data_IF_924264529151
#
_entry.id   IF_924264529151
#
_cell.length_a   1.000
_cell.length_b   1.000
_cell.length_c   1.000
_cell.angle_alpha   90.00
_cell.angle_beta   90.00
_cell.angle_gamma   90.00
#
_symmetry.space_group_name_H-M   'P 1'
#
loop_
_entity.id
_entity.type
_entity.pdbx_description
1 polymer ?
#
# COMPACT_ATOMS: atom_id res chain seq x y z
N UNK A 1 -28.66 -34.80 -6.97
CA UNK A 1 -29.32 -34.67 -5.45
C UNK A 1 -27.98 -34.67 -4.53
N UNK A 2 -27.42 -33.88 -3.36
CA UNK A 2 -26.53 -34.39 -2.32
C UNK A 2 -26.66 -35.99 -2.26
N UNK A 3 -26.16 -36.40 -1.91
CA UNK A 3 -25.83 -37.54 -0.86
C UNK A 3 -26.56 -37.84 0.67
N UNK A 4 -26.35 -36.24 0.78
CA UNK A 4 -26.37 -35.54 1.97
C UNK A 4 -27.69 -35.09 1.91
N UNK A 5 -29.11 -35.20 2.66
CA UNK A 5 -29.91 -34.77 2.52
C UNK A 5 -30.05 -32.90 3.15
N UNK A 6 -29.16 -32.95 4.34
CA UNK A 6 -28.87 -31.66 4.79
C UNK A 6 -28.27 -30.33 4.22
N UNK A 7 -27.82 -30.96 3.31
CA UNK A 7 -26.69 -29.91 2.02
C UNK A 7 -27.82 -29.78 0.92
N UNK A 8 -28.57 -30.83 0.60
CA UNK A 8 -29.65 -30.82 -0.44
C UNK A 8 -30.72 -29.49 0.04
N UNK A 9 -30.87 -29.66 1.23
CA UNK A 9 -32.26 -29.03 1.32
C UNK A 9 -31.74 -27.21 1.63
N UNK A 10 -30.63 -27.21 2.27
CA UNK A 10 -29.54 -26.11 2.57
C UNK A 10 -29.59 -25.59 1.36
N UNK A 11 -29.23 -26.30 0.16
CA UNK A 11 -29.21 -25.22 -1.02
C UNK A 11 -29.98 -25.30 -2.07
N UNK A 12 -31.18 -26.24 -1.91
CA UNK A 12 -32.28 -25.34 -2.09
C UNK A 12 -32.83 -24.48 -1.98
N UNK A 13 -33.05 -24.17 -0.57
CA UNK A 13 -33.50 -22.87 0.30
C UNK A 13 -32.32 -21.82 -0.01
N UNK A 14 -31.50 -21.89 -0.38
CA UNK A 14 -30.72 -20.68 -0.69
C UNK A 14 -30.69 -20.31 -1.99
N UNK A 15 -30.73 -21.15 -2.67
CA UNK A 15 -31.51 -20.60 -4.21
C UNK A 15 -32.34 -20.25 -4.81
N UNK A 16 -33.63 -20.28 -3.52
CA UNK A 16 -34.89 -20.13 -3.48
C UNK A 16 -35.21 -18.34 -2.51
N UNK A 17 -33.67 -17.92 -2.65
CA UNK A 17 -33.77 -16.91 -1.93
C UNK A 17 -34.01 -16.77 -0.28
N UNK A 18 -33.48 -18.08 0.78
CA UNK A 18 -34.28 -18.09 2.17
C UNK A 18 -33.05 -18.96 2.66
N UNK A 19 -32.35 -17.96 3.37
CA UNK A 19 -30.89 -18.43 4.62
C UNK A 19 -31.15 -19.17 5.45
N UNK A 20 -31.27 -20.03 5.96
CA UNK A 20 -31.14 -20.50 6.91
C UNK A 20 -30.06 -20.66 8.07
N UNK A 21 -30.11 -19.84 8.85
CA UNK A 21 -28.59 -19.41 9.42
C UNK A 21 -28.76 -19.70 10.74
N UNK A 22 -30.02 -20.54 11.69
CA UNK A 22 -29.75 -21.55 12.47
C UNK A 22 -29.15 -23.31 12.04
N UNK A 23 -29.02 -23.13 10.45
CA UNK A 23 -28.36 -24.54 9.97
C UNK A 23 -26.66 -24.48 9.41
N UNK A 24 -26.88 -23.54 9.21
CA UNK A 24 -25.73 -22.92 8.48
C UNK A 24 -23.88 -23.60 9.07
N UNK A 25 -24.13 -23.48 10.24
CA UNK A 25 -22.61 -24.18 10.54
C UNK A 25 -22.63 -25.74 10.60
N UNK A 26 -23.86 -26.35 10.85
CA UNK A 26 -24.06 -27.79 10.95
C UNK A 26 -24.03 -28.45 9.03
N UNK A 27 -24.22 -27.35 7.99
CA UNK A 27 -24.53 -27.34 6.94
C UNK A 27 -22.92 -27.13 6.56
N UNK A 28 -22.17 -26.43 6.64
CA UNK A 28 -21.07 -25.72 6.18
C UNK A 28 -20.42 -26.76 6.71
N UNK A 29 -19.93 -27.77 7.93
CA UNK A 29 -19.50 -28.25 8.51
C UNK A 29 -19.59 -29.93 7.47
N UNK A 30 -20.85 -29.93 7.31
CA UNK A 30 -20.74 -31.52 6.62
C UNK A 30 -20.66 -31.02 5.33
N UNK A 31 -20.63 -29.62 4.40
CA UNK A 31 -19.53 -29.82 3.19
C UNK A 31 -18.55 -29.95 3.14
N UNK A 32 -17.42 -30.03 4.52
CA UNK A 32 -16.27 -29.91 5.13
C UNK A 32 -15.87 -31.23 4.60
N UNK A 33 -17.13 -31.74 5.65
CA UNK A 33 -16.69 -33.30 5.65
C UNK A 33 -16.79 -34.44 4.27
N UNK A 34 -17.69 -33.67 3.64
CA UNK A 34 -18.32 -34.17 2.59
C UNK A 34 -17.04 -34.22 1.35
N UNK A 35 -16.53 -32.70 0.94
CA UNK A 35 -15.41 -32.75 0.36
C UNK A 35 -13.85 -32.94 0.60
N UNK A 36 -13.65 -33.35 1.97
CA UNK A 36 -13.12 -34.30 2.42
C UNK A 36 -12.31 -35.77 2.41
N UNK A 37 -13.85 -36.29 2.12
CA UNK A 37 -14.37 -37.99 1.96
C UNK A 37 -13.76 -38.25 0.39
N UNK A 38 -13.30 -37.35 -0.45
CA UNK A 38 -12.56 -37.78 -2.02
C UNK A 38 -11.28 -37.70 -1.85
N UNK A 39 -10.87 -38.98 -2.72
CA UNK A 39 -9.27 -39.04 -2.97
C UNK A 39 -8.82 -37.83 -3.48
N UNK A 40 -7.13 -37.52 -2.82
CA UNK A 40 -6.22 -36.58 -3.62
C UNK A 40 -6.00 -36.44 -4.67
N UNK A 41 -6.82 -37.53 -5.84
CA UNK A 41 -5.58 -37.70 -7.03
C UNK A 41 -7.11 -37.05 -8.56
N UNK A 42 -8.31 -37.16 -7.77
CA UNK A 42 -9.37 -36.37 -9.04
C UNK A 42 -10.61 -35.47 -8.06
N UNK A 43 -10.49 -35.27 -7.39
CA UNK A 43 -11.49 -34.89 -6.02
C UNK A 43 -12.47 -34.45 -6.51
N UNK A 44 -12.52 -33.45 -7.66
CA UNK A 44 -13.34 -32.54 -8.46
C UNK A 44 -13.91 -33.48 -9.16
N UNK A 45 -13.80 -34.01 -10.37
CA UNK A 45 -14.31 -34.81 -10.84
C UNK A 45 -15.10 -36.57 -10.04
N UNK A 46 -14.45 -36.56 -8.54
CA UNK A 46 -15.25 -37.58 -8.19
C UNK A 46 -16.61 -36.77 -7.36
N UNK A 47 -16.56 -35.52 -6.93
CA UNK A 47 -17.38 -34.83 -6.69
C UNK A 47 -18.58 -34.67 -7.17
N UNK A 48 -18.55 -34.20 -8.57
CA UNK A 48 -18.67 -34.04 -9.97
C UNK A 48 -19.86 -35.03 -10.11
N UNK A 49 -18.77 -36.57 -10.26
CA UNK A 49 -19.56 -37.75 -10.14
C UNK A 49 -20.80 -38.81 -9.71
N UNK A 50 -19.95 -37.63 -8.24
CA UNK A 50 -21.61 -38.00 -7.69
C UNK A 50 -22.38 -37.76 -7.37
N UNK A 51 -22.75 -36.21 -7.87
CA UNK A 51 -23.65 -35.10 -7.82
C UNK A 51 -24.44 -35.69 -9.22
N UNK A 52 -24.11 -36.21 -10.25
CA UNK A 52 -24.90 -36.23 -11.42
C UNK A 52 -25.52 -37.72 -10.71
N UNK A 53 -25.06 -38.91 -10.36
CA UNK A 53 -25.73 -39.80 -10.22
C UNK A 53 -27.01 -39.65 -9.41
N UNK A 54 -27.73 -39.06 -9.10
CA UNK A 54 -29.34 -38.53 -8.62
C UNK A 54 -29.51 -36.94 -9.43
N UNK A 55 -30.95 -37.22 -9.85
CA UNK A 55 -31.23 -36.45 -10.73
C UNK A 55 -31.58 -34.87 -9.98
N UNK A 56 -31.48 -34.20 -10.97
CA UNK A 56 -31.61 -32.38 -9.94
C UNK A 56 -31.67 -31.50 -11.07
N UNK A 57 -32.81 -30.14 -10.79
CA UNK A 57 -33.01 -29.14 -11.57
C UNK A 57 -32.02 -28.18 -11.75
N UNK A 58 -31.02 -28.08 -10.18
CA UNK A 58 -29.60 -27.32 -10.58
C UNK A 58 -28.48 -28.48 -11.55
N UNK A 59 -27.41 -27.23 -11.31
CA UNK A 59 -26.02 -27.66 -12.64
C UNK A 59 -24.95 -28.49 -11.18
N UNK A 60 -24.32 -29.33 -11.44
CA UNK A 60 -23.47 -29.74 -10.61
C UNK A 60 -22.55 -28.98 -10.23
N UNK A 61 -22.06 -28.35 -11.28
CA UNK A 61 -20.82 -27.01 -11.22
C UNK A 61 -21.59 -25.87 -10.07
N UNK A 62 -22.36 -25.76 -10.12
CA UNK A 62 -23.18 -24.42 -9.07
C UNK A 62 -23.62 -25.02 -8.07
N UNK A 63 -23.47 -26.51 -7.51
CA UNK A 63 -23.70 -26.82 -6.44
C UNK A 63 -22.23 -27.41 -5.36
N UNK A 64 -21.42 -27.80 -6.57
CA UNK A 64 -19.92 -28.14 -5.75
C UNK A 64 -19.38 -26.50 -5.43
N UNK A 65 -19.82 -24.96 -6.40
CA UNK A 65 -19.45 -24.19 -6.17
C UNK A 65 -20.44 -23.68 -4.11
N UNK A 66 -21.07 -24.07 -4.54
CA UNK A 66 -22.14 -24.01 -2.86
C UNK A 66 -21.68 -24.96 -1.77
N UNK A 67 -21.08 -25.88 -1.87
CA UNK A 67 -20.43 -26.94 -0.99
C UNK A 67 -19.13 -26.00 -0.75
N UNK A 68 -18.17 -26.04 -1.88
CA UNK A 68 -16.79 -25.21 -1.59
C UNK A 68 -17.10 -23.98 -1.01
N UNK A 69 -17.72 -23.33 -1.22
CA UNK A 69 -17.96 -21.74 -0.26
C UNK A 69 -18.49 -21.80 0.93
N UNK A 70 -19.16 -22.93 0.96
CA UNK A 70 -19.97 -23.21 2.21
C UNK A 70 -18.91 -23.58 3.51
N UNK A 71 -17.97 -24.56 3.06
CA UNK A 71 -16.99 -25.07 3.81
C UNK A 71 -16.11 -24.05 4.44
N UNK A 72 -15.68 -22.87 3.07
CA UNK A 72 -14.47 -22.13 3.56
C UNK A 72 -15.14 -20.99 3.69
N UNK A 73 -16.31 -20.57 4.25
CA UNK A 73 -17.26 -19.99 5.65
C UNK A 73 -16.59 -20.31 6.99
N UNK A 74 -16.49 -21.45 6.89
CA UNK A 74 -15.90 -21.70 8.53
C UNK A 74 -14.36 -22.31 8.62
N UNK A 75 -13.51 -21.20 8.67
CA UNK A 75 -12.43 -21.62 8.52
C UNK A 75 -11.44 -22.52 9.68
N UNK A 76 -10.99 -23.51 9.22
CA UNK A 76 -10.79 -24.27 10.63
C UNK A 76 -9.17 -24.97 10.18
N UNK A 77 -8.64 -25.87 10.91
CA UNK A 77 -7.73 -26.74 10.73
C UNK A 77 -7.63 -27.43 9.14
N UNK A 78 -8.89 -28.10 9.08
CA UNK A 78 -9.17 -28.77 7.66
C UNK A 78 -9.36 -28.15 6.64
N UNK A 79 -9.63 -27.01 6.52
CA UNK A 79 -9.64 -25.61 5.69
C UNK A 79 -7.61 -25.83 4.99
N UNK A 80 -6.79 -26.28 5.75
CA UNK A 80 -5.69 -26.25 5.71
C UNK A 80 -5.16 -27.61 4.64
N UNK A 81 -6.62 -28.91 4.37
CA UNK A 81 -6.15 -29.78 3.81
C UNK A 81 -7.27 -29.53 2.82
N UNK A 82 -8.20 -28.55 2.47
CA UNK A 82 -9.20 -28.71 1.72
C UNK A 82 -8.91 -27.42 0.63
N UNK A 83 -8.27 -26.77 0.84
CA UNK A 83 -7.74 -25.16 -0.20
C UNK A 83 -6.46 -26.22 -0.87
N UNK A 84 -5.52 -27.01 -0.39
CA UNK A 84 -4.45 -28.06 -1.25
C UNK A 84 -4.98 -28.75 -2.23
N UNK A 85 -5.65 -29.55 -1.44
CA UNK A 85 -6.62 -30.57 -2.33
C UNK A 85 -7.23 -30.11 -3.80
N UNK A 86 -8.32 -29.08 -3.73
CA UNK A 86 -8.76 -28.29 -4.86
C UNK A 86 -8.17 -27.21 -5.01
N UNK A 87 -6.64 -26.92 -4.84
CA UNK A 87 -6.03 -25.50 -5.23
C UNK A 87 -6.79 -25.05 -6.87
N UNK A 88 -6.40 -26.13 -7.61
CA UNK A 88 -6.28 -25.89 -9.34
C UNK A 88 -8.03 -25.31 -9.64
N UNK A 89 -8.84 -25.94 -9.08
CA UNK A 89 -10.35 -25.79 -9.05
C UNK A 89 -10.91 -24.58 -8.03
N UNK A 90 -10.41 -24.35 -6.93
CA UNK A 90 -10.12 -23.02 -6.44
C UNK A 90 -9.79 -21.93 -7.17
N UNK A 91 -8.90 -22.17 -8.05
CA UNK A 91 -8.50 -20.71 -8.92
C UNK A 91 -8.98 -20.46 -10.20
N UNK A 92 -9.21 -21.50 -10.80
CA UNK A 92 -10.41 -21.77 -11.44
C UNK A 92 -11.46 -20.87 -11.51
N UNK A 93 -12.50 -21.63 -10.44
CA UNK A 93 -13.94 -20.80 -10.01
C UNK A 93 -13.79 -19.88 -9.16
N UNK A 94 -12.26 -18.67 -9.13
CA UNK A 94 -12.65 -18.07 -7.96
C UNK A 94 -13.58 -16.94 -7.53
N UNK A 95 -13.87 -16.55 -8.71
CA UNK A 95 -14.64 -15.50 -8.90
C UNK A 95 -16.20 -15.96 -8.27
N UNK A 96 -16.74 -17.17 -8.73
CA UNK A 96 -17.97 -17.74 -8.48
C UNK A 96 -17.78 -17.84 -6.67
N UNK A 97 -16.54 -18.71 -6.47
CA UNK A 97 -16.71 -19.13 -5.07
C UNK A 97 -16.71 -17.85 -3.85
N UNK A 98 -16.21 -16.99 -4.30
CA UNK A 98 -15.48 -15.76 -3.93
C UNK A 98 -16.89 -14.91 -3.45
N UNK A 99 -17.89 -14.74 -4.88
CA UNK A 99 -19.05 -14.24 -4.68
C UNK A 99 -20.26 -14.42 -3.60
N UNK A 100 -20.33 -16.24 -3.46
CA UNK A 100 -21.02 -16.72 -2.52
C UNK A 100 -20.42 -16.65 -1.40
N UNK A 101 -19.33 -16.69 -0.90
CA UNK A 101 -18.67 -16.61 0.31
C UNK A 101 -18.83 -15.10 0.78
N UNK A 102 -19.12 -14.64 0.04
CA UNK A 102 -18.95 -12.60 0.53
C UNK A 102 -20.82 -12.61 0.72
N UNK A 103 -21.31 -13.24 -0.20
CA UNK A 103 -22.91 -13.21 -0.10
C UNK A 103 -23.33 -14.07 1.27
N UNK A 104 -22.32 -14.77 1.62
CA UNK A 104 -22.95 -15.62 3.01
C UNK A 104 -22.76 -15.56 4.14
N UNK A 105 -21.43 -14.42 4.24
CA UNK A 105 -20.71 -13.68 4.66
C UNK A 105 -21.62 -12.45 5.49
N UNK A 106 -22.40 -11.61 4.37
CA UNK A 106 -23.29 -11.12 4.93
C UNK A 106 -24.46 -11.17 5.69
N UNK A 107 -24.88 -12.14 5.75
CA UNK A 107 -26.11 -12.85 6.30
C UNK A 107 -25.46 -13.25 7.59
N UNK A 108 -24.09 -13.60 8.18
CA UNK A 108 -24.06 -14.07 9.68
C UNK A 108 -23.80 -12.69 10.62
N UNK A 109 -23.79 -13.42 11.75
CA UNK A 109 -23.92 -11.94 12.90
C UNK A 109 -22.25 -11.78 12.87
N UNK A 110 -22.20 -10.67 13.64
CA UNK A 110 -20.90 -10.22 13.38
C UNK A 110 -19.63 -11.13 14.32
N UNK A 111 -20.09 -11.85 15.36
CA UNK A 111 -18.62 -13.08 15.99
C UNK A 111 -18.91 -14.24 15.21
N UNK A 112 -19.92 -14.12 14.01
CA UNK A 112 -19.63 -15.95 12.86
C UNK A 112 -19.36 -15.36 11.67
N UNK A 113 -18.75 -13.97 11.52
CA UNK A 113 -18.38 -13.56 10.54
C UNK A 113 -16.91 -14.68 9.73
N UNK A 114 -16.55 -14.72 8.48
CA UNK A 114 -15.76 -15.40 8.26
C UNK A 114 -14.32 -14.53 8.30
N UNK A 115 -13.82 -15.62 9.29
CA UNK A 115 -11.88 -14.96 9.46
C UNK A 115 -11.08 -15.78 8.16
N UNK A 116 -10.90 -14.94 7.09
CA UNK A 116 -9.92 -15.12 6.19
C UNK A 116 -8.10 -15.11 6.13
N UNK A 117 -7.83 -14.46 7.59
CA UNK A 117 -6.71 -14.93 7.93
C UNK A 117 -6.65 -16.55 8.98
N UNK A 118 -7.52 -16.75 9.32
CA UNK A 118 -7.75 -17.82 9.84
C UNK A 118 -7.28 -18.91 8.89
N UNK A 119 -8.03 -18.82 7.94
CA UNK A 119 -8.28 -19.87 7.09
C UNK A 119 -6.60 -19.55 6.16
N UNK A 120 -5.88 -18.49 5.53
CA UNK A 120 -4.71 -18.37 5.44
C UNK A 120 -3.62 -19.18 6.62
N UNK A 121 -3.97 -19.23 8.39
CA UNK A 121 -2.59 -19.76 8.87
C UNK A 121 -2.93 -20.84 8.92
N UNK A 122 -3.84 -21.80 8.51
CA UNK A 122 -4.50 -23.19 8.55
C UNK A 122 -3.40 -23.70 7.12
N UNK A 123 -2.80 -22.86 6.05
CA UNK A 123 -2.33 -23.57 5.00
C UNK A 123 -0.97 -23.99 5.72
N UNK A 124 -0.27 -25.15 5.23
CA UNK A 124 0.20 -26.08 5.43
C UNK A 124 1.99 -25.22 4.53
N UNK A 125 1.41 -23.96 3.60
CA UNK A 125 2.58 -23.45 2.79
C UNK A 125 2.25 -22.41 1.57
N UNK A 126 3.18 -21.64 1.17
CA UNK A 126 3.24 -20.19 0.79
C UNK A 126 1.81 -20.97 -0.82
N UNK A 127 2.53 -21.60 -1.06
CA UNK A 127 1.84 -22.28 -2.55
C UNK A 127 0.30 -22.04 -2.88
N UNK A 128 -0.18 -22.05 -1.73
CA UNK A 128 -1.35 -22.16 -1.33
C UNK A 128 -2.60 -20.93 -1.37
N UNK A 129 -1.72 -19.76 -0.92
CA UNK A 129 -2.17 -18.61 -0.68
C UNK A 129 -2.44 -18.01 -1.93
N UNK A 130 -2.23 -18.21 -3.43
CA UNK A 130 -2.42 -17.48 -4.56
C UNK A 130 -4.04 -18.32 -4.72
N UNK A 131 -4.29 -19.45 -4.48
CA UNK A 131 -5.84 -20.15 -4.40
C UNK A 131 -6.55 -19.55 -3.16
N UNK A 132 -5.99 -19.14 -1.82
CA UNK A 132 -7.38 -18.86 -1.25
C UNK A 132 -7.08 -17.30 -0.94
N UNK A 133 -6.44 -16.67 -1.30
CA UNK A 133 -6.34 -15.20 -1.32
C UNK A 133 -7.77 -14.88 -2.65
N UNK A 134 -7.53 -15.81 -3.39
CA UNK A 134 -8.47 -15.85 -4.98
C UNK A 134 -9.82 -15.92 -4.46
N UNK A 135 -10.27 -17.24 -3.58
CA UNK A 135 -11.10 -17.81 -3.54
C UNK A 135 -11.80 -16.83 -2.07
N UNK A 136 -11.16 -15.63 -1.25
CA UNK A 136 -11.74 -15.08 -0.56
C UNK A 136 -12.05 -14.01 -1.07
N UNK A 137 -11.49 -13.05 -2.23
CA UNK A 137 -11.28 -12.38 -2.76
C UNK A 137 -10.68 -11.12 -2.07
N UNK A 138 -9.76 -10.85 -1.43
CA UNK A 138 -8.53 -10.86 -1.05
C UNK A 138 -7.43 -10.33 -1.22
N UNK A 139 -6.96 -9.12 -0.93
CA UNK A 139 -5.67 -8.99 -1.59
C UNK A 139 -4.58 -9.28 -1.04
N UNK A 140 -3.04 -9.84 -1.40
CA UNK A 140 -1.58 -10.13 -0.91
C UNK A 140 -1.70 -8.68 0.32
N UNK A 141 -1.67 -7.49 -0.06
CA UNK A 141 -1.63 -6.62 0.90
C UNK A 141 -2.55 -6.70 1.92
N UNK A 142 -3.43 -6.53 2.21
CA UNK A 142 -4.55 -7.10 3.15
C UNK A 142 -4.38 -8.07 3.97
N UNK A 143 -3.79 -9.48 3.74
CA UNK A 143 -3.33 -10.43 4.26
C UNK A 143 -1.92 -10.44 5.13
N UNK A 144 -1.27 -9.13 4.48
CA UNK A 144 -0.07 -8.92 5.12
C UNK A 144 -0.56 -8.29 6.05
N UNK A 145 -1.20 -6.92 6.02
CA UNK A 145 -1.45 -6.18 6.86
C UNK A 145 -2.35 -6.44 8.16
N UNK A 146 -3.31 -7.57 8.26
CA UNK A 146 -3.77 -8.59 8.93
C UNK A 146 -2.69 -9.31 9.52
N UNK A 147 -2.06 -9.54 9.48
CA UNK A 147 -1.10 -10.77 10.11
C UNK A 147 -0.08 -9.81 10.33
N UNK A 148 0.29 -8.37 10.33
CA UNK A 148 1.15 -7.56 11.15
C UNK A 148 0.03 -6.92 12.48
N UNK A 149 -0.63 -6.93 12.09
CA UNK A 149 -2.10 -6.67 13.61
C UNK A 149 -1.86 -7.44 14.29
N UNK A 150 -2.25 -8.83 14.30
CA UNK A 150 -2.35 -9.94 14.95
C UNK A 150 -0.79 -10.47 15.43
N UNK A 151 0.14 -9.77 14.87
CA UNK A 151 1.55 -10.66 14.88
C UNK A 151 2.04 -11.96 14.35
N UNK A 152 1.45 -11.64 13.53
CA UNK A 152 1.55 -13.76 12.88
C UNK A 152 2.74 -13.45 12.08
N UNK A 153 3.78 -13.75 12.37
CA UNK A 153 5.03 -14.05 11.86
C UNK A 153 4.91 -14.83 10.46
N UNK A 154 4.36 -15.68 10.91
CA UNK A 154 4.46 -17.23 9.57
C UNK A 154 3.66 -16.78 8.41
N UNK A 155 2.12 -15.71 8.54
CA UNK A 155 1.88 -15.70 7.50
C UNK A 155 2.28 -14.63 7.02
N UNK A 156 2.80 -13.55 7.68
CA UNK A 156 3.41 -12.53 7.25
C UNK A 156 4.33 -12.99 5.98
N UNK A 157 5.62 -13.75 6.50
CA UNK A 157 6.71 -14.08 5.79
C UNK A 157 6.22 -14.73 4.48
N UNK A 158 5.16 -15.72 4.29
CA UNK A 158 4.33 -16.17 3.27
C UNK A 158 3.74 -15.36 2.59
N UNK A 159 3.58 -14.29 2.75
CA UNK A 159 2.63 -13.08 2.06
C UNK A 159 4.22 -12.74 1.15
N UNK A 160 4.95 -12.80 1.23
CA UNK A 160 6.67 -12.02 0.28
C UNK A 160 6.70 -13.06 -0.44
N UNK A 161 7.41 -13.36 -1.43
CA UNK A 161 7.35 -13.68 -2.64
C UNK A 161 8.74 -14.69 -2.27
N UNK A 162 9.55 -14.61 -2.02
CA UNK A 162 10.82 -15.18 -1.67
C UNK A 162 11.93 -15.28 -3.21
N UNK A 163 11.72 -15.09 -3.85
CA UNK A 163 12.13 -14.50 -5.38
C UNK A 163 12.42 -13.50 -5.62
N UNK A 164 12.76 -12.49 -5.26
CA UNK A 164 13.45 -11.35 -5.33
C UNK A 164 13.31 -10.75 -3.77
N UNK A 165 14.26 -10.65 -2.81
CA UNK A 165 14.82 -10.35 -1.77
C UNK A 165 14.38 -9.10 -0.95
N UNK A 166 15.25 -8.28 -2.57
CA UNK A 166 15.46 -6.51 -1.77
C UNK A 166 14.02 -5.90 -2.36
N UNK A 167 12.99 -6.72 -2.77
CA UNK A 167 11.22 -6.15 -3.38
C UNK A 167 10.70 -6.75 -1.99
N UNK A 168 11.05 -8.03 -1.64
CA UNK A 168 9.97 -8.39 -0.38
C UNK A 168 10.40 -7.45 0.87
N UNK A 169 12.03 -7.09 0.97
CA UNK A 169 12.10 -6.62 2.17
C UNK A 169 11.38 -5.43 2.22
N UNK A 170 11.43 -4.87 0.90
CA UNK A 170 10.49 -3.10 0.70
C UNK A 170 9.24 -3.51 0.79
N UNK A 171 8.51 -4.74 0.57
CA UNK A 171 7.05 -4.56 0.51
C UNK A 171 6.89 -4.72 2.31
N UNK A 172 7.69 -5.29 3.16
CA UNK A 172 8.14 -5.64 4.40
C UNK A 172 7.62 -4.25 5.11
N UNK A 173 8.99 -3.68 4.75
CA UNK A 173 9.30 -2.83 5.70
C UNK A 173 8.26 -1.30 5.38
N UNK A 174 7.63 -1.44 3.92
CA UNK A 174 6.48 -0.38 3.53
C UNK A 174 4.90 -0.88 4.45
N UNK A 175 4.68 -1.90 4.85
CA UNK A 175 3.81 -2.69 5.80
C UNK A 175 4.36 -2.38 7.02
N UNK A 176 4.92 -2.32 7.34
CA UNK A 176 5.52 -2.11 8.82
C UNK A 176 5.79 -0.28 8.94
N UNK A 177 5.97 0.44 7.90
CA UNK A 177 5.60 1.72 8.22
C UNK A 177 4.50 2.48 8.25
N UNK A 178 3.56 1.71 8.19
CA UNK A 178 2.03 1.89 7.96
C UNK A 178 1.32 2.27 9.49
N UNK A 179 2.13 1.45 10.65
CA UNK A 179 1.69 1.39 11.84
C UNK A 179 2.50 1.79 12.83
N UNK A 180 2.01 1.93 13.95
CA UNK A 180 2.89 2.90 15.03
C UNK A 180 3.76 1.64 15.05
N UNK A 181 5.20 2.21 15.37
CA UNK A 181 6.40 1.31 15.78
C UNK A 181 6.19 0.72 16.86
N UNK A 182 6.05 -1.08 17.08
CA UNK A 182 5.85 -1.90 18.07
C UNK A 182 7.24 -2.85 18.35
N UNK A 183 8.27 -2.84 18.75
CA UNK A 183 9.17 -2.81 18.96
C UNK A 183 9.04 -4.49 20.26
N UNK A 184 8.19 -4.52 20.54
CA UNK A 184 7.98 -6.41 21.28
C UNK A 184 7.19 -7.20 20.02
N UNK A 185 6.73 -6.87 18.53
CA UNK A 185 5.91 -7.32 18.17
C UNK A 185 7.29 -8.46 16.80
N UNK A 186 6.82 -9.45 16.94
CA UNK A 186 7.84 -10.69 16.28
C UNK A 186 8.02 -10.47 15.14
N UNK A 187 7.24 -9.83 14.33
CA UNK A 187 7.15 -9.31 13.31
C UNK A 187 8.17 -8.04 12.91
N UNK A 188 8.59 -7.23 13.77
CA UNK A 188 9.14 -6.15 14.09
C UNK A 188 10.21 -6.84 14.65
N UNK A 189 10.63 -7.54 15.56
CA UNK A 189 12.04 -8.44 15.72
C UNK A 189 12.56 -8.69 14.76
N UNK A 190 11.82 -9.77 14.02
CA UNK A 190 12.12 -10.46 12.88
C UNK A 190 13.09 -9.56 11.47
N UNK A 191 12.15 -8.59 11.63
CA UNK A 191 12.53 -7.36 10.34
C UNK A 191 13.75 -6.52 10.72
N UNK A 192 13.63 -5.76 12.44
CA UNK A 192 14.32 -4.59 12.39
C UNK A 192 15.20 -5.40 13.65
N UNK A 193 16.66 -6.33 12.99
CA UNK A 193 17.60 -6.80 14.08
C UNK A 193 18.55 -6.30 13.63
N UNK A 194 19.01 -5.55 13.18
CA UNK A 194 20.11 -4.35 12.84
C UNK A 194 19.55 -2.81 12.28
N UNK A 195 21.26 -1.99 12.77
CA UNK A 195 20.91 -0.56 11.82
C UNK A 195 20.88 -0.85 10.87
N UNK A 196 20.59 -1.65 9.50
CA UNK A 196 20.26 -1.64 8.23
C UNK A 196 18.31 -1.73 8.42
N UNK A 197 18.19 -2.30 9.03
CA UNK A 197 17.13 -2.47 9.05
C UNK A 197 15.87 -1.01 9.61
N UNK A 198 16.87 -0.86 10.43
CA UNK A 198 15.92 0.49 11.06
C UNK A 198 16.14 1.34 10.16
N UNK A 199 17.32 1.98 9.34
CA UNK A 199 17.44 2.89 8.10
C UNK A 199 16.68 2.24 7.05
N UNK A 200 15.92 1.15 6.65
CA UNK A 200 15.37 1.40 6.03
C UNK A 200 13.57 0.66 6.06
N UNK A 201 13.33 0.61 7.41
CA UNK A 201 12.28 1.26 7.94
C UNK A 201 12.02 2.93 7.63
N UNK A 202 12.87 4.21 8.09
CA UNK A 202 12.82 5.02 8.20
C UNK A 202 12.74 5.56 7.20
N UNK A 203 13.19 5.38 5.50
CA UNK A 203 13.28 5.69 4.27
C UNK A 203 11.97 5.15 4.15
N UNK A 204 11.56 4.28 4.51
CA UNK A 204 10.06 4.03 4.19
C UNK A 204 9.14 5.25 4.59
N UNK A 205 9.23 5.40 6.03
CA UNK A 205 8.43 6.71 6.44
C UNK A 205 8.54 8.12 5.56
N UNK A 206 9.70 8.17 5.15
CA UNK A 206 10.03 9.41 4.64
C UNK A 206 9.20 9.29 2.96
N UNK A 207 9.82 8.64 2.80
CA UNK A 207 8.91 7.55 1.27
C UNK A 207 7.13 7.81 1.30
N UNK A 208 6.75 7.64 2.46
CA UNK A 208 4.87 7.79 2.50
C UNK A 208 4.72 9.19 3.29
N UNK A 209 5.29 10.12 3.56
CA UNK A 209 5.32 11.12 3.87
C UNK A 209 5.61 11.70 2.99
N UNK A 210 6.61 11.93 1.64
CA UNK A 210 6.40 12.31 0.26
C UNK A 210 4.79 11.67 -0.79
N UNK A 211 4.52 10.63 -0.56
CA UNK A 211 3.44 10.24 -1.11
C UNK A 211 2.37 10.48 -0.58
N UNK A 212 2.11 11.28 0.98
CA UNK A 212 0.99 12.09 1.60
C UNK A 212 0.62 13.61 0.87
N UNK A 213 1.85 14.36 0.66
CA UNK A 213 1.67 15.24 0.11
C UNK A 213 1.63 15.66 -1.47
N UNK A 214 1.45 14.14 -1.75
CA UNK A 214 1.40 14.22 -3.46
C UNK A 214 -0.07 13.65 -4.29
N UNK A 215 -0.77 13.31 -3.43
CA UNK A 215 -2.34 13.08 -3.16
C UNK A 215 -3.51 13.87 -2.91
N UNK A 216 -4.82 13.87 -2.80
CA UNK A 216 -5.85 14.27 -2.06
C UNK A 216 -5.64 14.29 -0.69
N UNK A 217 -4.95 15.27 0.20
CA UNK A 217 -4.72 15.04 1.54
C UNK A 217 -6.03 14.58 2.82
N UNK A 218 -5.57 13.25 2.69
CA UNK A 218 -6.63 12.74 3.72
C UNK A 218 -5.90 12.82 5.12
N UNK A 219 -6.62 12.95 6.28
CA UNK A 219 -5.78 12.82 7.63
C UNK A 219 -5.33 11.82 7.93
N UNK A 220 -5.75 10.24 7.38
CA UNK A 220 -5.31 9.06 7.40
C UNK A 220 -3.76 8.76 7.10
N UNK A 221 -2.82 8.54 7.76
CA UNK A 221 -1.51 8.09 7.38
C UNK A 221 -1.11 6.69 7.50
N UNK A 222 -1.83 6.05 8.33
CA UNK A 222 -1.96 4.56 8.19
C UNK A 222 -2.81 3.96 9.27
N UNK A 223 -2.41 2.97 9.85
CA UNK A 223 -3.52 1.99 10.31
C UNK A 223 -3.17 1.86 12.31
N UNK A 224 -4.02 1.87 12.80
CA UNK A 224 -3.90 1.21 14.55
C UNK A 224 -4.16 -0.35 14.56
N UNK A 225 -3.47 -0.68 15.43
CA UNK A 225 -4.01 -2.13 16.00
C UNK A 225 -5.04 -2.54 16.46
N UNK A 226 -5.92 -3.01 16.75
CA UNK A 226 -7.03 -2.74 17.69
C UNK A 226 -6.99 -2.65 18.90
N UNK A 227 -7.99 -1.92 19.55
CA UNK A 227 -7.66 -2.36 21.46
C UNK A 227 -7.66 -4.26 21.62
N UNK A 228 -6.81 -4.07 22.93
CA UNK A 228 -6.44 -5.43 23.25
C UNK A 228 -8.01 -6.38 23.64
N UNK A 229 -7.99 -7.33 23.09
CA UNK A 229 -9.35 -8.45 22.56
C UNK A 229 -10.53 -7.98 21.80
N UNK A 230 -9.96 -6.95 21.09
CA UNK A 230 -10.82 -7.24 19.74
C UNK A 230 -9.68 -7.42 18.50
N UNK A 231 -10.35 -9.18 17.87
CA UNK A 231 -9.89 -9.29 16.54
C UNK A 231 -9.66 -8.80 15.86
N UNK A 232 -8.61 -8.35 14.63
CA UNK A 232 -8.81 -7.77 14.01
C UNK A 232 -9.39 -8.83 12.20
N UNK A 233 -11.00 -9.17 12.07
CA UNK A 233 -11.45 -10.28 11.39
C UNK A 233 -11.12 -9.48 9.91
N UNK A 234 -10.17 -10.52 8.98
CA UNK A 234 -10.42 -10.02 7.67
C UNK A 234 -11.59 -10.48 7.30
N UNK A 235 -11.90 -9.64 6.50
CA UNK A 235 -13.82 -10.56 6.08
C UNK A 235 -13.26 -10.67 4.54
N UNK A 236 -14.19 -11.91 3.68
CA UNK A 236 -13.77 -12.13 2.19
C UNK A 236 -14.41 -10.50 1.72
N UNK A 237 -13.77 -10.20 0.61
CA UNK A 237 -14.10 -9.22 -0.65
C UNK A 237 -14.38 -7.75 0.20
N UNK A 238 -13.73 -7.69 1.62
CA UNK A 238 -13.37 -6.80 2.58
C UNK A 238 -12.04 -5.99 2.65
N UNK A 239 -12.13 -4.65 2.88
CA UNK A 239 -10.44 -4.49 3.06
C UNK A 239 -10.58 -4.55 4.77
N UNK A 240 -9.62 -4.69 5.32
CA UNK A 240 -9.62 -4.98 6.67
C UNK A 240 -10.25 -3.92 7.17
N UNK A 241 -11.32 -4.05 7.93
CA UNK A 241 -11.87 -2.49 9.04
C UNK A 241 -10.57 -2.04 10.11
N UNK A 242 -9.43 -1.81 10.00
CA UNK A 242 -8.43 -1.17 11.03
C UNK A 242 -8.73 0.38 11.19
N UNK A 243 -9.06 0.75 12.37
CA UNK A 243 -8.91 1.79 12.67
C UNK A 243 -7.67 2.84 12.20
N UNK A 244 -7.73 4.03 11.95
CA UNK A 244 -7.09 5.06 11.11
C UNK A 244 -6.06 4.96 11.62
N UNK A 245 -4.99 5.65 11.87
CA UNK A 245 -3.78 6.41 12.47
C UNK A 245 -3.70 7.67 12.19
N UNK A 246 -3.94 8.64 12.87
CA UNK A 246 -3.23 9.86 12.55
C UNK A 246 -2.13 10.49 13.04
N UNK A 247 -1.57 11.77 12.89
CA UNK A 247 -0.36 11.81 12.80
C UNK A 247 0.41 12.04 15.01
N UNK A 248 -0.67 12.00 15.54
CA UNK A 248 0.00 11.76 16.77
C UNK A 248 0.07 10.49 17.25
N UNK A 249 -0.40 9.37 16.15
CA UNK A 249 -0.42 7.76 17.01
C UNK A 249 1.13 7.38 16.00
N UNK A 250 1.15 7.90 14.35
CA UNK A 250 2.33 7.72 13.67
C UNK A 250 2.64 9.54 13.16
N UNK A 251 3.97 9.88 14.05
CA UNK A 251 4.44 10.70 13.91
C UNK A 251 5.39 11.02 12.40
N UNK A 252 4.49 11.96 11.21
CA UNK A 252 5.86 12.51 10.52
C UNK A 252 7.31 12.08 10.35
N UNK A 253 8.02 11.70 9.98
CA UNK A 253 9.11 11.33 9.57
C UNK A 253 10.21 12.53 10.24
N UNK A 254 9.87 13.42 9.62
CA UNK A 254 10.45 15.06 9.47
C UNK A 254 10.20 15.41 11.17
N UNK A 255 9.45 15.12 11.86
CA UNK A 255 9.49 14.95 13.38
C UNK A 255 9.98 14.50 14.42
N UNK A 256 10.60 13.21 14.06
CA UNK A 256 11.15 12.13 14.88
C UNK A 256 12.23 13.22 15.49
N UNK A 257 12.34 13.07 16.77
CA UNK A 257 13.29 13.29 17.52
C UNK A 257 14.79 13.12 17.27
N UNK A 258 15.07 11.95 16.19
CA UNK A 258 16.35 11.17 16.26
C UNK A 258 16.16 11.58 14.44
N UNK A 259 15.70 12.33 13.88
CA UNK A 259 15.57 12.83 12.46
C UNK A 259 16.79 12.95 11.95
N UNK A 260 17.69 14.09 12.35
CA UNK A 260 18.73 14.80 12.27
C UNK A 260 19.92 13.71 11.92
N UNK A 261 19.61 12.66 13.01
CA UNK A 261 21.03 11.43 13.28
C UNK A 261 20.26 11.00 12.02
N UNK A 262 18.86 10.43 12.12
CA UNK A 262 18.83 9.25 11.06
C UNK A 262 19.19 9.47 9.82
N UNK A 263 19.15 11.09 9.22
CA UNK A 263 19.00 11.78 8.15
C UNK A 263 20.84 11.39 7.83
N UNK A 264 21.55 11.50 9.00
CA UNK A 264 22.92 11.80 8.80
C UNK A 264 23.49 10.21 8.50
N UNK A 265 22.69 9.59 8.32
CA UNK A 265 22.91 8.18 8.64
C UNK A 265 22.40 7.49 7.06
N UNK A 266 21.87 7.80 6.65
CA UNK A 266 21.25 7.62 4.46
C UNK A 266 20.80 8.93 4.11
N UNK A 267 21.67 9.91 3.88
CA UNK A 267 21.29 11.09 3.26
C UNK A 267 20.85 10.85 2.42
N UNK A 268 21.65 10.37 1.15
CA UNK A 268 21.52 11.03 -0.55
C UNK A 268 20.09 9.81 -0.65
N UNK A 269 19.62 8.66 -0.10
CA UNK A 269 18.98 7.70 -0.39
C UNK A 269 17.55 8.01 0.51
N UNK A 270 18.19 9.55 1.00
CA UNK A 270 16.46 10.22 1.66
C UNK A 270 16.33 11.29 1.06
N UNK A 271 16.97 12.08 0.91
CA UNK A 271 16.84 13.03 -0.10
C UNK A 271 16.33 12.92 -1.68
N UNK A 272 16.59 11.77 -2.20
CA UNK A 272 16.29 11.04 -3.60
C UNK A 272 14.73 11.04 -3.31
N UNK A 273 14.37 9.90 -1.95
CA UNK A 273 12.79 9.79 -1.96
C UNK A 273 11.92 10.74 -1.63
N UNK A 274 12.91 11.61 -0.99
CA UNK A 274 11.47 13.02 -0.31
C UNK A 274 11.55 13.97 -1.50
N UNK A 275 12.80 14.44 -2.37
CA UNK A 275 12.87 15.94 -3.22
C UNK A 275 13.01 14.72 -4.63
N UNK A 276 12.57 14.26 -4.95
CA UNK A 276 12.31 13.68 -6.47
C UNK A 276 11.38 14.59 -6.97
N UNK A 277 11.21 15.30 -8.03
CA UNK A 277 10.32 15.54 -9.18
C UNK A 277 9.49 15.13 -9.63
N UNK A 278 8.30 15.02 -9.68
CA UNK A 278 6.94 15.19 -10.22
C UNK A 278 6.73 16.07 -11.48
N UNK A 279 6.16 14.51 -12.41
CA UNK A 279 5.49 15.10 -13.82
C UNK A 279 4.08 15.09 -13.69
N UNK A 280 3.55 15.03 -12.49
CA UNK A 280 2.17 15.04 -13.12
C UNK A 280 1.76 15.92 -11.85
N UNK A 281 0.52 16.50 -12.74
CA UNK A 281 -0.17 17.46 -12.41
C UNK A 281 -0.78 17.05 -10.52
N UNK A 282 -0.42 18.15 -9.43
CA UNK A 282 -0.37 17.90 -8.50
C UNK A 282 -1.70 18.77 -8.32
N UNK A 283 -3.02 18.48 -7.42
CA UNK A 283 -4.05 19.09 -7.32
C UNK A 283 -3.56 20.15 -6.64
N UNK A 284 -3.95 21.49 -6.68
CA UNK A 284 -3.74 22.22 -5.41
C UNK A 284 -4.00 22.25 -4.31
N UNK A 285 -3.91 21.11 -3.01
CA UNK A 285 -4.28 21.36 -2.14
C UNK A 285 -3.38 21.87 -1.13
N UNK A 286 -3.71 23.32 -0.59
CA UNK A 286 -2.76 24.27 0.22
C UNK A 286 -2.12 23.37 1.72
N UNK A 287 -3.11 22.23 2.20
CA UNK A 287 -2.14 21.90 3.10
C UNK A 287 -0.88 20.81 2.82
N UNK A 288 -1.10 20.00 1.13
CA UNK A 288 -0.16 19.53 0.89
C UNK A 288 1.40 20.31 1.01
N UNK A 289 1.25 21.46 0.13
CA UNK A 289 2.21 22.37 0.22
C UNK A 289 2.88 22.69 1.18
N UNK A 290 1.94 23.41 2.57
CA UNK A 290 2.21 23.56 3.58
C UNK A 290 3.13 22.36 4.30
N UNK A 291 3.04 20.95 4.37
CA UNK A 291 3.41 20.01 4.39
C UNK A 291 4.47 19.48 4.16
N UNK A 292 4.47 19.65 2.67
CA UNK A 292 6.13 19.55 2.47
C UNK A 292 7.15 20.34 2.45
N UNK A 293 6.49 22.33 2.51
CA UNK A 293 7.80 23.33 3.25
C UNK A 293 8.31 23.08 4.32
N UNK A 294 7.12 22.62 5.17
CA UNK A 294 7.78 22.02 7.27
C UNK A 294 8.40 21.00 6.98
N UNK A 295 8.30 19.99 6.21
CA UNK A 295 9.60 18.38 6.05
C UNK A 295 10.84 19.65 4.98
N UNK A 296 10.62 19.64 4.22
CA UNK A 296 11.72 20.57 3.79
C UNK A 296 12.34 21.71 4.40
N UNK A 297 11.77 22.45 5.31
CA UNK A 297 12.80 22.63 6.31
C UNK A 297 13.22 21.73 6.86
N UNK A 298 12.58 21.22 7.89
CA UNK A 298 13.55 19.99 8.95
C UNK A 298 14.34 19.37 7.81
N UNK A 299 14.65 19.23 7.18
CA UNK A 299 15.43 18.51 6.52
C UNK A 299 17.10 19.45 6.21
N UNK A 300 16.68 20.89 5.61
CA UNK A 300 17.53 21.93 5.66
C UNK A 300 18.34 22.13 7.64
N UNK A 301 17.14 22.19 8.40
CA UNK A 301 17.55 22.33 9.65
C UNK A 301 18.68 21.42 10.20
N UNK A 302 18.45 20.04 9.71
CA UNK A 302 19.03 18.85 9.73
C UNK A 302 20.54 18.86 9.49
N UNK A 303 20.85 19.50 8.21
CA UNK A 303 22.20 20.02 7.76
C UNK A 303 22.16 19.07 6.51
N UNK A 304 21.50 19.12 5.79
CA UNK A 304 21.01 19.37 3.82
C UNK A 304 21.10 20.45 2.90
N UNK A 305 22.50 20.98 2.85
CA UNK A 305 22.08 21.64 2.04
C UNK A 305 21.23 21.96 1.02
N UNK A 306 20.88 23.15 0.46
CA UNK A 306 20.09 23.50 -1.06
C UNK A 306 20.77 22.92 -2.34
N UNK A 307 21.90 23.11 -2.24
CA UNK A 307 22.69 22.62 -2.74
C UNK A 307 22.52 21.46 -3.33
N UNK A 308 22.72 20.01 -2.30
CA UNK A 308 22.93 18.85 -2.25
C UNK A 308 21.54 17.84 -2.63
N UNK A 309 20.31 18.68 -2.35
CA UNK A 309 19.15 18.55 -3.10
C UNK A 309 18.80 18.65 -4.06
N UNK A 310 19.16 19.75 -4.96
CA UNK A 310 19.36 20.20 -6.30
C UNK A 310 20.39 19.39 -6.78
N UNK A 311 21.81 18.78 -6.91
CA UNK A 311 22.31 18.04 -7.27
C UNK A 311 22.00 16.60 -7.31
N UNK A 312 21.57 16.15 -5.80
CA UNK A 312 20.83 14.62 -6.21
C UNK A 312 19.23 14.61 -6.58
N UNK A 313 18.48 15.37 -5.77
CA UNK A 313 17.20 15.12 -6.06
C UNK A 313 16.68 15.68 -7.84
N UNK A 314 16.90 16.80 -7.82
CA UNK A 314 16.85 17.46 -9.02
C UNK A 314 16.92 17.62 -10.11
N UNK A 315 18.46 17.46 -10.55
CA UNK A 315 19.13 17.62 -10.95
C UNK A 315 19.61 15.69 -11.82
N UNK A 316 19.84 15.30 -10.16
CA UNK A 316 19.91 13.27 -10.50
C UNK A 316 21.47 13.07 -10.49
N UNK A 317 22.22 13.67 -9.90
CA UNK A 317 23.75 13.41 -10.23
C UNK A 317 23.76 12.52 -8.81
N UNK A 318 24.69 11.18 -9.56
CA UNK A 318 25.23 9.93 -8.49
C UNK A 318 25.92 10.87 -7.49
N UNK A 319 25.94 10.22 -6.35
CA UNK A 319 27.26 10.73 -5.29
C UNK A 319 28.58 10.13 -5.95
N UNK A 320 29.39 11.30 -5.74
CA UNK A 320 30.50 11.01 -6.13
C UNK A 320 30.84 12.13 -7.25
N UNK A 321 29.47 12.49 -8.01
CA UNK A 321 29.79 13.17 -9.75
C UNK A 321 30.28 14.57 -9.28
N UNK A 322 30.78 15.44 -9.91
CA UNK A 322 30.39 16.53 -9.77
C UNK A 322 29.73 17.28 -9.49
N UNK A 323 29.43 18.34 -8.72
CA UNK A 323 28.32 18.92 -8.38
C UNK A 323 27.74 19.71 -9.25
N UNK A 324 26.21 20.01 -9.82
CA UNK A 324 25.65 20.14 -10.84
C UNK A 324 25.87 21.82 -10.76
N UNK A 325 26.19 22.16 -12.05
CA UNK A 325 26.14 23.59 -12.37
C UNK A 325 24.96 24.85 -12.15
N UNK A 326 25.77 25.89 -11.89
CA UNK A 326 24.31 26.74 -12.12
C UNK A 326 23.43 26.58 -12.79
N UNK A 327 23.80 26.74 -14.24
CA UNK A 327 23.10 26.61 -15.38
C UNK A 327 21.85 25.45 -15.39
N UNK A 328 22.56 24.17 -15.06
CA UNK A 328 21.92 22.64 -14.97
C UNK A 328 20.80 22.78 -14.10
N UNK A 329 20.92 23.40 -12.63
CA UNK A 329 20.44 23.63 -11.97
C UNK A 329 19.30 24.93 -12.04
N UNK A 330 19.40 25.35 -12.73
CA UNK A 330 18.38 26.58 -13.40
C UNK A 330 17.15 26.37 -14.23
N UNK A 331 18.28 25.53 -14.99
CA UNK A 331 16.96 25.04 -16.39
C UNK A 331 16.13 24.04 -15.72
N UNK A 332 16.86 23.04 -14.72
CA UNK A 332 16.05 22.31 -14.43
C UNK A 332 14.87 22.71 -13.69
N UNK A 333 15.24 23.92 -12.37
CA UNK A 333 13.76 24.68 -12.02
C UNK A 333 13.10 25.51 -13.10
N UNK A 334 13.23 26.22 -13.98
CA UNK A 334 12.76 26.61 -15.09
C UNK A 334 11.71 25.70 -15.98
N UNK A 335 11.96 24.76 -15.73
CA UNK A 335 11.20 23.47 -16.92
C UNK A 335 10.71 22.82 -16.02
N UNK A 336 10.28 23.17 -14.27
CA UNK A 336 9.42 22.78 -13.25
C UNK A 336 7.83 23.31 -12.97
N UNK A 337 6.44 22.46 -13.09
CA UNK A 337 5.32 23.11 -13.17
C UNK A 337 5.69 24.51 -11.94
N UNK A 338 4.68 25.13 -11.91
CA UNK A 338 4.38 25.93 -11.24
C UNK A 338 4.19 25.60 -9.60
N UNK A 339 3.63 24.40 -9.09
CA UNK A 339 3.43 23.73 -8.03
C UNK A 339 4.82 23.29 -7.14
N UNK A 340 5.13 22.56 -8.37
CA UNK A 340 6.77 22.12 -7.95
C UNK A 340 7.85 23.50 -7.40
N UNK A 341 7.42 24.33 -8.69
CA UNK A 341 8.58 25.48 -8.20
C UNK A 341 8.00 26.17 -6.93
N UNK A 342 6.89 26.54 -5.98
CA UNK A 342 6.30 26.89 -4.71
C UNK A 342 7.27 25.81 -4.08
N UNK A 343 6.99 24.24 -4.23
CA UNK A 343 7.55 23.69 -3.27
C UNK A 343 8.85 23.43 -2.91
N UNK A 344 9.50 23.44 -3.99
CA UNK A 344 11.19 23.52 -4.15
C UNK A 344 11.78 25.51 -3.91
N UNK A 345 10.77 26.02 -3.65
CA UNK A 345 11.33 27.60 -3.29
C UNK A 345 12.29 27.82 -2.19
N UNK A 346 11.96 27.17 -0.98
CA UNK A 346 13.01 27.13 -0.08
C UNK A 346 14.27 26.56 -0.56
N UNK A 347 14.17 25.20 -0.86
CA UNK A 347 15.50 24.40 -1.40
C UNK A 347 16.25 25.80 -2.48
N UNK A 348 15.35 26.36 -3.34
CA UNK A 348 16.53 27.15 -4.39
C UNK A 348 16.65 28.65 -3.66
N UNK A 349 16.00 28.91 -2.65
CA UNK A 349 16.21 30.32 -2.35
C UNK A 349 17.72 30.06 -1.77
N UNK A 350 18.41 28.93 -0.81
CA UNK A 350 19.14 28.37 0.00
C UNK A 350 20.59 28.09 -1.10
N UNK A 351 20.25 27.58 -2.19
CA UNK A 351 21.15 27.45 -3.18
C UNK A 351 21.67 28.71 -3.95
N UNK A 352 20.58 29.86 -4.16
CA UNK A 352 21.07 30.87 -4.92
C UNK A 352 21.45 31.98 -4.30
N UNK A 353 21.44 32.06 -2.84
CA UNK A 353 21.69 32.75 -1.75
C UNK A 353 23.71 32.78 -2.10
N UNK A 354 24.29 31.68 -2.69
CA UNK A 354 25.27 31.43 -2.94
C UNK A 354 25.98 32.36 -3.97
N UNK A 355 25.14 32.97 -4.85
CA UNK A 355 25.06 33.46 -6.02
C UNK A 355 25.11 35.39 -6.59
N UNK A 356 25.36 35.98 -7.25
CA UNK A 356 25.29 37.32 -7.37
C UNK A 356 24.38 37.09 -8.14
N UNK A 357 23.05 38.40 -8.55
CA UNK A 357 22.54 38.39 -9.44
C UNK A 357 23.03 38.40 -11.18
N UNK A 358 24.08 38.98 -11.13
CA UNK A 358 25.19 38.83 -12.08
C UNK A 358 25.36 36.85 -12.65
N UNK A 359 25.81 36.63 -11.74
CA UNK A 359 25.67 35.07 -12.29
C UNK A 359 24.60 34.71 -12.65
N UNK A 360 23.83 34.84 -11.90
CA UNK A 360 22.35 34.22 -12.05
C UNK A 360 21.89 34.20 -13.05
N UNK A 361 21.84 35.39 -13.63
CA UNK A 361 21.14 35.53 -15.53
C UNK A 361 22.12 34.98 -16.41
N UNK A 362 23.70 35.22 -16.14
CA UNK A 362 24.61 34.78 -16.88
C UNK A 362 24.44 33.07 -16.99
N UNK A 363 23.83 32.45 -16.38
CA UNK A 363 23.67 30.75 -16.27
C UNK A 363 22.26 30.81 -16.88
N UNK A 364 21.34 31.82 -16.71
CA UNK A 364 19.72 31.23 -17.38
C UNK A 364 19.75 31.04 -18.55
N UNK A 365 19.83 30.25 -19.78
CA UNK A 365 19.51 29.72 -20.79
C UNK A 365 18.44 29.79 -21.23
N UNK A 366 16.93 29.80 -20.84
CA UNK A 366 15.95 29.72 -21.19
C UNK A 366 15.43 30.86 -20.53
N UNK A 367 14.32 31.62 -20.95
CA UNK A 367 13.10 32.71 -20.32
C UNK A 367 12.05 31.69 -19.73
N UNK A 368 12.17 30.04 -19.65
CA UNK A 368 11.37 29.54 -18.43
C UNK A 368 12.58 29.85 -16.90
N UNK A 369 13.59 29.49 -17.13
CA UNK A 369 14.49 29.98 -15.62
C UNK A 369 14.60 31.23 -15.34
N UNK A 370 14.41 32.70 -16.10
CA UNK A 370 14.51 33.24 -15.72
C UNK A 370 13.25 33.95 -14.85
N UNK A 371 12.22 33.29 -15.19
CA UNK A 371 10.83 33.37 -14.47
C UNK A 371 10.42 32.57 -13.89
N UNK A 372 11.19 31.91 -13.48
CA UNK A 372 10.87 30.78 -12.24
C UNK A 372 11.97 31.66 -11.13
N UNK A 373 13.11 32.33 -11.48
CA UNK A 373 13.81 33.29 -10.31
C UNK A 373 13.52 34.11 -9.94
N UNK A 374 12.23 34.91 -10.96
CA UNK A 374 11.87 35.69 -10.81
C UNK A 374 11.00 35.47 -9.81
N UNK A 375 9.94 34.94 -10.03
CA UNK A 375 8.78 34.47 -9.31
C UNK A 375 9.17 33.87 -7.57
N UNK A 376 10.24 33.41 -7.58
CA UNK A 376 11.40 33.17 -6.18
C UNK A 376 11.29 34.41 -5.82
N UNK A 377 12.51 35.10 -6.65
CA UNK A 377 13.34 36.34 -5.37
C UNK A 377 12.53 37.78 -5.37
N UNK A 378 11.55 37.97 -6.61
CA UNK A 378 10.25 39.06 -6.96
C UNK A 378 11.81 40.67 -7.69
N UNK A 379 12.89 39.92 -7.95
CA UNK A 379 13.86 40.91 -7.90
C UNK A 379 13.24 41.34 -9.91
N UNK A 380 13.36 42.74 -10.05
CA UNK A 380 13.29 43.13 -11.25
C UNK A 380 14.68 43.00 -12.12
N UNK A 381 15.74 42.69 -11.74
CA UNK A 381 16.78 42.58 -12.31
C UNK A 381 16.83 41.69 -13.53
N UNK A 382 15.96 40.14 -12.74
CA UNK A 382 15.44 39.08 -13.66
C UNK A 382 14.50 39.13 -14.75
N UNK A 383 13.73 39.90 -14.73
CA UNK A 383 12.41 40.20 -15.45
C UNK A 383 12.79 40.97 -16.77
N UNK A 384 13.62 42.37 -16.42
CA UNK A 384 14.50 42.97 -17.07
C UNK A 384 15.02 42.20 -18.41
N UNK A 385 15.98 41.56 -18.10
CA UNK A 385 16.78 40.43 -18.80
C UNK A 385 15.69 38.95 -19.61
N UNK A 386 14.34 38.83 -18.76
CA UNK A 386 13.77 38.15 -19.98
C UNK A 386 13.14 38.45 -20.85
N UNK A 387 13.01 37.38 -22.00
CA UNK A 387 12.26 37.91 -22.96
C UNK A 387 10.62 37.60 -23.82
N UNK A 388 10.08 37.82 -24.38
CA UNK A 388 8.72 37.40 -25.16
C UNK A 388 8.24 36.76 -24.12
N UNK A 389 7.68 35.43 -23.92
CA UNK A 389 6.77 34.75 -23.21
C UNK A 389 6.78 35.08 -21.78
N UNK A 390 8.41 34.76 -21.21
CA UNK A 390 8.46 34.84 -19.85
C UNK A 390 8.17 35.67 -19.27
N UNK A 391 7.98 37.30 -20.02
CA UNK A 391 7.87 38.39 -19.57
C UNK A 391 6.00 38.26 -19.19
N UNK A 392 5.10 37.49 -20.27
CA UNK A 392 4.10 37.56 -20.33
C UNK A 392 3.97 36.74 -19.14
N UNK A 393 4.24 35.89 -18.39
CA UNK A 393 3.75 34.31 -17.39
C UNK A 393 4.40 35.69 -16.32
N UNK A 394 5.45 36.25 -16.34
CA UNK A 394 5.64 36.92 -14.77
C UNK A 394 4.69 37.51 -14.63
N UNK A 395 4.17 38.65 -15.60
CA UNK A 395 3.02 39.73 -15.43
C UNK A 395 2.31 39.34 -15.59
N UNK A 396 1.72 38.16 -16.04
CA UNK A 396 0.01 37.43 -15.64
C UNK A 396 0.39 36.87 -14.45
N UNK A 397 1.18 36.43 -13.46
CA UNK A 397 1.41 35.84 -12.68
C UNK A 397 0.85 37.14 -11.39
N UNK A 398 1.75 38.19 -11.76
CA UNK A 398 1.92 39.01 -10.78
C UNK A 398 0.39 39.84 -10.74
N UNK A 399 -0.39 39.96 -12.06
CA UNK A 399 -1.87 40.26 -12.04
C UNK A 399 -2.57 39.21 -11.71
N UNK A 400 -2.38 37.78 -10.90
CA UNK A 400 -3.56 37.07 -10.92
C UNK A 400 -4.14 36.99 -11.81
N UNK A 401 -3.64 36.74 -13.54
CA UNK A 401 -4.62 36.08 -14.53
C UNK A 401 -4.42 34.85 -14.94
#
# INVERSE_FOLDING_TARGET
MFPNHEIESFYRSYKDGYFLKDEFLDVASLCEEWLLGFDDKEPVKQALSILALQPSDYKNDDRLHVAMSMALCIPSEKTGTLIPRYSTYIENESFALGSIIAELNKCLPPHGKVDVLRAISALPGREYYQAARLAYMVSMTEIRNAALVEDNLEVFKNTLTGEAPKRDMNLAMEALASFPENQSSEIHQALIHDDQGGKDLFFQRVKRLRQKYLGEYTEEWGWLRPAPGSAAILQPYESPALPIATFNEIPPAHLDPQFSIRLGDDKQRLVDSFFYVQSAYLEEHDKDVQGFLEAAKAFMAAGVSGAYIIDHAVVGKAEGSPPATLMEALEAFGRMNPINQAIFAPVYTDYLSQFTDREIIAQCESDGALAAVYGLTRKKAFLLESRGSAIDRCLSSDLGL
#
